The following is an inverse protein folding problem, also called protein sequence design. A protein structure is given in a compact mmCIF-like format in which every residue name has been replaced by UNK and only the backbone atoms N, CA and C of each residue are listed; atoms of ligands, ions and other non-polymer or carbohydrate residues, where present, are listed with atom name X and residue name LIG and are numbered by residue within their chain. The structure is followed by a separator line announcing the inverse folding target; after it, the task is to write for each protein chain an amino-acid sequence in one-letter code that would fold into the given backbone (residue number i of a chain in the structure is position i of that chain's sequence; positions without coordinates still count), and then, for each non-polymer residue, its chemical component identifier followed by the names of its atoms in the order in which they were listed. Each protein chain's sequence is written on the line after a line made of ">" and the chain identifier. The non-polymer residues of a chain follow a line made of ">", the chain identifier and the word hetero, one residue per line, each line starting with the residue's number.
data_IF_635247308714
#
_entry.id   IF_635247308714
#
_cell.length_a   1.000
_cell.length_b   1.000
_cell.length_c   1.000
_cell.angle_alpha   90.00
_cell.angle_beta   90.00
_cell.angle_gamma   90.00
#
_symmetry.space_group_name_H-M   'P 1'
#
loop_
_entity.id
_entity.type
_entity.pdbx_description
1 polymer ?
#
# COMPACT_ATOMS: atom_id res chain seq x y z
N UNK A 1 13.32 -6.80 9.25
CA UNK A 1 12.49 -8.13 8.29
C UNK A 1 12.16 -7.31 6.97
N UNK A 2 11.98 -7.35 6.23
CA UNK A 2 11.67 -7.18 4.86
C UNK A 2 10.61 -7.65 4.57
N UNK A 3 9.45 -7.12 4.25
CA UNK A 3 8.12 -7.49 3.34
C UNK A 3 7.11 -6.39 3.26
N UNK A 4 6.14 -7.11 2.31
CA UNK A 4 5.08 -6.19 1.74
C UNK A 4 4.10 -6.71 2.93
N UNK A 5 3.37 -5.44 3.33
CA UNK A 5 1.81 -5.10 4.15
C UNK A 5 0.84 -4.17 3.60
N UNK A 6 -0.04 -3.99 4.15
CA UNK A 6 -1.56 -3.46 3.98
C UNK A 6 -1.89 -2.53 5.26
N UNK A 7 -2.35 -1.82 4.99
CA UNK A 7 -2.85 -0.07 5.96
C UNK A 7 -4.14 0.00 5.15
N UNK A 8 -5.49 -0.43 6.07
CA UNK A 8 -6.56 -0.02 5.92
C UNK A 8 -6.49 1.84 6.64
N UNK A 9 -7.12 2.61 5.84
CA UNK A 9 -7.21 3.81 6.52
C UNK A 9 -8.47 4.28 7.36
N UNK A 10 -8.61 4.49 8.40
CA UNK A 10 -9.78 4.39 8.93
C UNK A 10 -10.10 5.56 8.46
N UNK A 11 -11.53 5.56 8.28
CA UNK A 11 -12.98 6.38 7.96
C UNK A 11 -12.62 6.55 6.73
N UNK A 12 -12.16 6.27 5.90
CA UNK A 12 -12.45 6.38 4.36
C UNK A 12 -11.63 4.96 3.56
N UNK A 13 -12.18 5.08 2.54
CA UNK A 13 -12.17 3.77 1.63
C UNK A 13 -11.21 3.40 0.66
N UNK A 14 -10.18 3.29 2.04
CA UNK A 14 -8.37 3.07 0.65
C UNK A 14 -7.79 2.41 1.84
N UNK A 15 -6.84 1.74 0.99
CA UNK A 15 -6.02 0.42 1.58
C UNK A 15 -4.61 1.19 0.99
N UNK A 16 -3.98 1.07 2.19
CA UNK A 16 -2.05 1.66 1.39
C UNK A 16 -1.38 -0.10 1.80
N UNK A 17 -0.74 -0.06 0.39
CA UNK A 17 0.34 -1.29 0.47
C UNK A 17 1.57 -0.67 0.30
N UNK A 18 2.52 -0.98 1.08
CA UNK A 18 3.39 -0.68 1.54
C UNK A 18 4.43 -1.51 1.48
N UNK A 19 5.92 -1.80 1.76
CA UNK A 19 6.86 -2.18 2.26
C UNK A 19 7.68 -1.91 3.11
N UNK A 20 8.22 -2.41 4.39
CA UNK A 20 8.98 -2.16 5.03
C UNK A 20 10.65 -2.71 4.68
N UNK A 21 11.06 -2.03 4.93
CA UNK A 21 12.88 -2.45 4.54
C UNK A 21 13.47 -1.70 5.84
N UNK A 22 14.98 -2.16 5.88
CA UNK A 22 16.01 -2.13 7.00
C UNK A 22 15.89 -2.66 8.38
N UNK A 23 16.63 -2.24 9.60
CA UNK A 23 16.34 -2.53 10.64
C UNK A 23 15.75 -1.68 11.53
N UNK A 24 15.97 -1.74 13.06
CA UNK A 24 15.04 -1.64 13.92
C UNK A 24 15.19 0.32 14.70
N UNK A 25 16.35 0.39 14.25
CA UNK A 25 16.61 1.65 14.30
C UNK A 25 16.36 2.27 12.67
N UNK A 26 16.82 2.33 11.70
CA UNK A 26 16.58 2.65 10.37
C UNK A 26 16.19 1.91 9.66
N UNK A 27 14.68 1.71 9.58
CA UNK A 27 13.66 1.42 9.05
C UNK A 27 12.95 2.39 7.58
N UNK A 28 13.29 1.82 6.64
CA UNK A 28 11.98 2.63 5.25
C UNK A 28 11.23 2.23 5.21
N UNK A 29 9.76 2.57 4.93
CA UNK A 29 8.77 2.70 4.74
C UNK A 29 8.29 3.18 2.97
N UNK A 30 8.40 2.27 1.91
CA UNK A 30 7.79 2.42 0.56
C UNK A 30 6.43 2.27 0.42
N UNK A 31 5.70 3.63 0.03
CA UNK A 31 4.49 3.41 -0.36
C UNK A 31 4.60 2.60 -2.08
N UNK A 32 3.69 1.83 -2.18
CA UNK A 32 4.16 0.62 -3.39
C UNK A 32 2.73 1.62 -4.08
N UNK A 33 1.26 1.13 -3.41
CA UNK A 33 -0.07 1.49 -3.69
C UNK A 33 -0.76 2.51 -2.69
N UNK A 34 -1.85 2.87 -3.13
CA UNK A 34 -2.91 3.68 -2.96
C UNK A 34 -4.29 3.40 -3.39
N UNK A 35 -4.90 2.52 -2.85
CA UNK A 35 -6.02 1.72 -3.46
C UNK A 35 -7.21 2.20 -3.19
N UNK A 36 -8.19 3.03 -3.64
CA UNK A 36 -9.63 3.23 -3.18
C UNK A 36 -10.61 1.90 -3.59
N UNK A 37 -10.89 1.58 -1.95
CA UNK A 37 -11.18 0.33 -1.83
C UNK A 37 -12.67 0.22 -2.71
N UNK A 38 -13.57 1.60 -2.59
CA UNK A 38 -15.10 1.58 -3.06
C UNK A 38 -15.05 1.20 -4.56
N UNK A 39 -14.34 1.17 -5.29
CA UNK A 39 -13.87 1.49 -7.13
C UNK A 39 -14.40 -0.04 -6.99
N UNK A 40 -14.36 -0.81 -8.39
CA UNK A 40 -14.67 -1.82 -8.97
C UNK A 40 -13.44 -2.01 -9.97
N UNK A 41 -12.29 -2.66 -8.82
CA UNK A 41 -10.91 -2.89 -9.57
C UNK A 41 -10.87 -4.59 -10.33
N UNK A 42 -10.76 -4.47 -11.01
CA UNK A 42 -10.64 -5.80 -12.28
C UNK A 42 -9.66 -6.48 -11.50
N UNK A 43 -8.98 -7.30 -11.94
CA UNK A 43 -8.17 -8.13 -11.43
C UNK A 43 -6.84 -7.72 -12.21
N UNK A 44 -5.98 -7.34 -11.88
CA UNK A 44 -4.74 -6.58 -12.72
C UNK A 44 -4.89 -5.15 -13.15
N UNK A 45 -5.89 -4.87 -12.99
CA UNK A 45 -6.36 -3.31 -13.27
C UNK A 45 -6.14 -2.57 -12.47
N UNK A 46 -5.09 -2.84 -12.21
CA UNK A 46 -4.81 -0.95 -10.87
C UNK A 46 -4.68 -0.11 -11.87
N UNK A 47 -4.65 1.49 -11.34
CA UNK A 47 -4.57 2.74 -11.83
C UNK A 47 -2.78 2.81 -11.65
N UNK A 48 -3.01 3.10 -12.96
CA UNK A 48 -1.29 3.80 -13.79
C UNK A 48 -1.00 4.77 -13.45
N UNK A 49 0.45 4.75 -12.84
CA UNK A 49 1.12 6.12 -12.16
C UNK A 49 1.19 6.79 -13.77
N UNK A 50 0.95 8.10 -13.89
CA UNK A 50 0.83 8.89 -14.79
C UNK A 50 2.27 9.50 -14.81
#
# INVERSE_FOLDING_TARGET
>A
MSGTYEKTVTGLSYVIAYAVTGDRNHGTVTILHVIHTSRDWQPESWPRQT
#
